data_IF_708894457973
#
_entry.id   IF_708894457973
#
_cell.length_a   1.000
_cell.length_b   1.000
_cell.length_c   1.000
_cell.angle_alpha   90.00
_cell.angle_beta   90.00
_cell.angle_gamma   90.00
#
_symmetry.space_group_name_H-M   'P 1'
#
loop_
_entity.id
_entity.type
_entity.pdbx_description
1 polymer ?
#
# COMPACT_ATOMS: atom_id res chain seq x y z
N UNK A 1 -31.28 16.40 -14.09
CA UNK A 1 -31.82 14.46 -14.13
C UNK A 1 -30.96 13.20 -14.68
N UNK A 2 -30.67 13.06 -13.79
CA UNK A 2 -29.53 11.79 -13.54
C UNK A 2 -29.91 11.09 -15.13
N UNK A 3 -29.44 10.47 -16.17
CA UNK A 3 -29.73 9.56 -17.50
C UNK A 3 -29.35 8.16 -16.74
N UNK A 4 -30.88 7.22 -16.86
CA UNK A 4 -31.14 5.96 -16.56
C UNK A 4 -30.64 5.28 -17.29
N UNK A 5 -30.22 5.48 -18.49
CA UNK A 5 -30.60 4.96 -20.21
C UNK A 5 -29.40 5.10 -20.56
N UNK A 6 -28.61 4.04 -21.50
CA UNK A 6 -27.36 4.16 -22.45
C UNK A 6 -25.97 4.09 -21.58
N UNK A 7 -25.11 4.22 -22.59
CA UNK A 7 -23.49 4.59 -22.00
C UNK A 7 -23.86 5.09 -20.48
N UNK A 8 -24.31 6.28 -20.31
CA UNK A 8 -24.21 6.96 -18.98
C UNK A 8 -24.71 6.13 -17.95
N UNK A 9 -25.74 5.25 -17.78
CA UNK A 9 -26.56 4.64 -17.14
C UNK A 9 -25.17 3.98 -15.88
N UNK A 10 -25.78 4.66 -14.54
CA UNK A 10 -25.22 4.20 -13.49
C UNK A 10 -25.64 2.78 -12.89
N UNK A 11 -24.81 1.95 -13.29
CA UNK A 11 -25.33 0.40 -12.86
C UNK A 11 -24.16 -0.26 -11.17
N UNK A 12 -24.76 0.52 -10.12
CA UNK A 12 -24.19 0.25 -8.94
C UNK A 12 -24.85 -0.16 -8.27
N UNK A 13 -24.47 -1.40 -7.20
CA UNK A 13 -25.79 -2.38 -6.05
C UNK A 13 -24.72 -1.54 -4.71
N UNK A 14 -25.73 -1.93 -3.89
CA UNK A 14 -25.26 -1.40 -2.39
C UNK A 14 -23.72 -2.47 -1.84
N UNK A 15 -23.27 -2.95 -2.41
CA UNK A 15 -22.18 -3.81 -2.15
C UNK A 15 -20.94 -3.33 -2.78
N UNK A 16 -20.93 -2.10 -3.71
CA UNK A 16 -19.56 -1.36 -4.57
C UNK A 16 -19.31 -0.41 -3.64
N UNK A 17 -17.56 -0.87 -3.30
CA UNK A 17 -17.02 -0.14 -2.70
C UNK A 17 -16.76 -0.85 -1.21
N UNK A 18 -17.37 -1.77 -0.88
CA UNK A 18 -17.14 -2.47 0.40
C UNK A 18 -15.57 -3.18 0.45
N UNK A 19 -15.55 -3.67 0.01
CA UNK A 19 -14.34 -4.34 -0.31
C UNK A 19 -12.66 -3.70 -0.40
N UNK A 20 -12.80 -2.79 -0.73
CA UNK A 20 -12.24 -1.61 -1.19
C UNK A 20 -11.77 -0.38 0.75
N UNK A 21 -13.14 -0.30 0.93
CA UNK A 21 -13.32 0.58 2.33
C UNK A 21 -12.41 -0.83 3.03
N UNK A 22 -12.94 -2.14 3.28
CA UNK A 22 -12.48 -2.93 4.28
C UNK A 22 -10.59 -3.02 4.26
N UNK A 23 -9.84 -3.47 2.67
CA UNK A 23 -8.89 -3.34 2.53
C UNK A 23 -7.81 -2.06 3.23
N UNK A 24 -8.71 -1.13 2.90
CA UNK A 24 -8.14 0.47 3.22
C UNK A 24 -7.83 0.67 4.85
N UNK A 25 -8.64 -0.05 5.67
CA UNK A 25 -8.57 0.17 7.04
C UNK A 25 -7.72 -1.25 7.48
N UNK A 26 -7.63 -2.44 7.18
CA UNK A 26 -6.87 -3.55 7.04
C UNK A 26 -5.19 -3.40 6.95
N UNK A 27 -5.26 -2.93 5.88
CA UNK A 27 -3.94 -2.73 5.59
C UNK A 27 -3.80 -1.22 6.19
N UNK A 28 -3.98 -0.39 6.47
CA UNK A 28 -3.88 1.25 7.53
C UNK A 28 -3.38 0.52 8.75
N UNK A 29 -4.16 -0.75 9.83
CA UNK A 29 -3.94 -0.79 10.95
C UNK A 29 -2.56 -1.56 10.92
N UNK A 30 -2.32 -2.86 10.06
CA UNK A 30 -1.19 -3.35 10.13
C UNK A 30 -0.16 -2.18 9.66
N UNK A 31 -0.08 -1.52 8.86
CA UNK A 31 1.26 -0.61 8.73
C UNK A 31 1.88 0.32 10.02
N UNK A 32 0.38 0.49 10.23
CA UNK A 32 0.09 1.23 12.16
C UNK A 32 0.90 0.69 13.09
N UNK A 33 0.47 -0.75 13.36
CA UNK A 33 1.36 -1.86 14.11
C UNK A 33 2.62 -2.24 13.71
N UNK A 34 2.77 -2.19 12.40
CA UNK A 34 4.22 -2.65 12.31
C UNK A 34 4.96 -1.20 12.53
N UNK A 35 5.01 -0.07 12.12
CA UNK A 35 5.38 1.26 12.47
C UNK A 35 5.51 1.64 14.20
N UNK A 36 4.80 0.80 14.70
CA UNK A 36 4.57 1.05 16.16
C UNK A 36 6.29 -0.12 16.78
N UNK A 37 5.54 -1.26 16.02
CA UNK A 37 6.97 -2.09 16.70
C UNK A 37 8.49 -1.92 16.58
N UNK A 38 8.49 -1.25 15.08
CA UNK A 38 9.98 -0.73 14.63
C UNK A 38 10.54 0.03 15.48
N UNK A 39 9.23 1.60 16.06
CA UNK A 39 9.59 2.23 16.39
C UNK A 39 10.01 1.95 17.94
N UNK A 40 9.01 1.16 18.77
CA UNK A 40 9.59 0.60 20.16
C UNK A 40 10.73 -0.09 19.96
N UNK A 41 10.97 -1.23 18.70
CA UNK A 41 12.61 -1.63 18.89
C UNK A 41 13.77 -0.32 18.91
N UNK A 42 13.32 0.30 18.16
CA UNK A 42 14.70 1.53 18.18
C UNK A 42 14.71 2.03 18.94
N UNK A 43 13.16 2.80 19.76
CA UNK A 43 13.67 3.59 21.34
C UNK A 43 13.93 2.46 22.58
N UNK A 44 13.77 1.42 22.26
CA UNK A 44 14.25 -0.11 23.42
C UNK A 44 15.76 -0.21 23.10
N UNK A 45 16.69 0.18 22.01
CA UNK A 45 17.92 -0.32 21.52
C UNK A 45 18.81 0.80 22.79
N UNK A 46 19.67 0.22 23.45
CA UNK A 46 20.28 0.90 23.81
C UNK A 46 22.09 0.94 22.61
N UNK A 47 22.57 2.07 22.87
CA UNK A 47 23.98 2.61 22.25
C UNK A 47 23.77 2.54 20.92
N UNK A 48 24.55 3.50 19.77
CA UNK A 48 24.37 4.09 18.74
C UNK A 48 24.18 3.14 17.90
N UNK A 49 23.12 3.71 17.02
CA UNK A 49 22.26 2.69 15.96
C UNK A 49 22.44 2.63 14.76
N UNK A 50 23.79 2.04 14.28
CA UNK A 50 24.50 1.43 13.36
C UNK A 50 23.21 0.31 12.45
N UNK A 51 24.37 -0.08 10.98
CA UNK A 51 24.08 -0.67 10.46
C UNK A 51 23.69 -2.27 10.79
N UNK A 52 24.43 -3.07 11.81
CA UNK A 52 24.72 -4.33 12.42
C UNK A 52 23.16 -4.34 13.41
N UNK A 53 22.87 -3.07 14.13
CA UNK A 53 22.00 -2.42 14.67
C UNK A 53 20.62 -3.05 14.29
N UNK A 54 20.64 -1.97 12.75
CA UNK A 54 19.29 -1.91 12.09
C UNK A 54 19.22 -3.06 10.77
N UNK A 55 20.36 -3.99 10.74
CA UNK A 55 20.17 -5.20 10.18
C UNK A 55 19.51 -6.49 11.16
N UNK A 56 20.14 -6.34 12.26
CA UNK A 56 20.04 -7.23 13.66
C UNK A 56 18.39 -7.28 13.61
N UNK A 57 17.36 -5.85 14.26
CA UNK A 57 16.39 -5.79 14.00
C UNK A 57 15.53 -6.60 12.74
N UNK A 58 15.54 -6.26 11.41
CA UNK A 58 15.24 -7.05 10.54
C UNK A 58 15.44 -8.90 9.92
N UNK A 59 16.77 -8.84 10.59
CA UNK A 59 16.94 -9.85 10.31
C UNK A 59 16.50 -11.50 10.71
N UNK A 60 15.64 -11.29 11.89
CA UNK A 60 14.72 -12.41 12.25
C UNK A 60 13.40 -12.95 11.57
N UNK A 61 13.20 -13.84 11.38
CA UNK A 61 12.02 -14.62 10.02
C UNK A 61 10.76 -13.95 10.37
N UNK A 62 10.42 -13.86 11.55
CA UNK A 62 8.94 -13.59 11.90
C UNK A 62 9.07 -11.65 11.45
N UNK A 63 10.03 -10.82 11.34
CA UNK A 63 10.11 -9.70 11.55
C UNK A 63 10.45 -9.73 9.67
N UNK A 64 11.10 -10.50 8.98
CA UNK A 64 10.97 -10.79 7.58
C UNK A 64 9.37 -10.89 6.84
N UNK A 65 8.55 -11.84 7.71
CA UNK A 65 7.15 -12.73 7.16
C UNK A 65 6.18 -11.27 7.54
N UNK A 66 6.59 -10.27 8.49
CA UNK A 66 5.82 -9.21 9.10
C UNK A 66 6.01 -7.91 8.28
N UNK A 67 7.54 -7.59 7.94
CA UNK A 67 8.00 -6.74 6.51
C UNK A 67 7.43 -6.75 5.48
N UNK A 68 7.29 -8.11 5.01
CA UNK A 68 6.85 -8.67 3.64
C UNK A 68 5.63 -8.37 3.28
N UNK A 69 4.68 -8.90 4.76
CA UNK A 69 3.42 -8.67 4.77
C UNK A 69 3.15 -7.31 4.65
N UNK A 70 3.79 -6.23 5.64
CA UNK A 70 3.22 -4.68 5.31
C UNK A 70 3.67 -4.01 3.67
N UNK A 71 4.43 -4.62 3.13
CA UNK A 71 5.06 -4.19 1.72
C UNK A 71 3.86 -4.64 0.85
N UNK A 72 2.96 -5.80 1.28
CA UNK A 72 1.69 -5.88 0.27
C UNK A 72 0.68 -5.36 0.77
N UNK A 73 0.33 -4.89 2.05
CA UNK A 73 -0.54 -4.23 2.46
C UNK A 73 -0.34 -2.52 1.82
N UNK A 74 0.81 -2.17 2.54
CA UNK A 74 1.22 -0.77 1.42
C UNK A 74 1.01 -0.34 0.45
N UNK A 75 1.60 -1.75 -0.62
CA UNK A 75 0.99 -1.53 -2.41
C UNK A 75 -0.20 -1.57 -2.26
N UNK A 76 -0.99 -2.42 -1.69
CA UNK A 76 -2.71 -2.42 -2.23
C UNK A 76 -3.09 -0.98 -1.67
N UNK A 77 -2.65 -0.59 -0.39
CA UNK A 77 -3.36 0.66 0.20
C UNK A 77 -3.15 1.78 -0.48
N UNK A 78 -2.42 1.81 -1.46
CA UNK A 78 -1.46 2.83 -2.30
C UNK A 78 -2.46 2.77 -3.37
N UNK A 79 -2.33 1.39 -4.16
CA UNK A 79 -2.93 1.34 -5.27
C UNK A 79 -4.51 1.83 -5.61
N UNK A 80 -5.21 1.67 -4.59
CA UNK A 80 -6.60 1.76 -3.95
C UNK A 80 -6.73 3.64 -3.56
N UNK A 81 -5.98 4.15 -2.71
CA UNK A 81 -5.99 5.50 -2.76
C UNK A 81 -5.70 6.38 -3.81
N UNK A 82 -4.65 5.88 -4.87
CA UNK A 82 -4.13 6.58 -5.79
C UNK A 82 -5.11 6.24 -7.12
N UNK A 83 -6.15 5.26 -7.29
CA UNK A 83 -7.51 5.26 -7.98
C UNK A 83 -8.03 5.84 -7.84
N UNK A 84 -8.79 6.62 -6.04
CA UNK A 84 -9.50 7.30 -5.82
C UNK A 84 -9.33 8.65 -6.14
N UNK A 85 -8.22 9.28 -5.58
CA UNK A 85 -7.54 10.34 -6.39
C UNK A 85 -7.87 10.68 -7.31
N UNK A 86 -7.40 9.63 -8.67
CA UNK A 86 -6.85 9.64 -10.13
C UNK A 86 -8.60 10.00 -10.56
N UNK A 87 -9.61 9.18 -9.59
CA UNK A 87 -11.18 9.41 -10.38
C UNK A 87 -11.60 10.72 -9.96
N UNK A 88 -11.01 11.22 -8.61
CA UNK A 88 -11.82 11.97 -8.37
C UNK A 88 -11.20 13.53 -9.24
N UNK A 89 -9.95 13.71 -9.32
CA UNK A 89 -8.99 14.96 -10.00
C UNK A 89 -8.70 14.72 -11.26
N UNK A 90 -8.89 13.73 -11.82
CA UNK A 90 -8.10 13.73 -13.35
C UNK A 90 -9.34 13.57 -14.21
N UNK A 91 -9.64 14.59 -15.36
CA UNK A 91 -11.37 14.82 -15.71
C UNK A 91 -11.04 13.92 -16.82
N UNK A 92 -9.77 14.16 -17.88
CA UNK A 92 -9.62 13.94 -19.41
C UNK A 92 -8.95 12.30 -19.15
N UNK A 93 -9.86 11.42 -19.81
CA UNK A 93 -10.02 9.87 -19.98
C UNK A 93 -8.68 9.09 -20.03
N UNK A 94 -8.02 9.70 -21.06
CA UNK A 94 -6.67 9.46 -21.43
C UNK A 94 -5.82 9.65 -20.41
N UNK A 95 -5.47 10.19 -19.77
CA UNK A 95 -4.27 11.04 -19.10
C UNK A 95 -4.83 9.75 -17.48
N UNK A 96 -6.22 10.03 -17.25
CA UNK A 96 -6.22 9.09 -16.25
C UNK A 96 -6.39 7.66 -16.41
N UNK A 97 -6.26 6.59 -17.56
CA UNK A 97 -5.88 5.94 -17.58
C UNK A 97 -4.28 5.61 -17.67
N UNK A 98 -3.47 6.89 -17.96
CA UNK A 98 -2.05 6.62 -18.15
C UNK A 98 -1.76 6.92 -16.79
N UNK A 99 -2.20 7.69 -16.37
CA UNK A 99 -1.42 7.50 -14.72
C UNK A 99 -2.14 6.64 -13.71
N UNK A 100 -3.11 5.38 -13.90
CA UNK A 100 -3.58 4.22 -13.45
C UNK A 100 -2.52 3.51 -13.79
N UNK A 101 -2.08 3.22 -15.12
CA UNK A 101 -1.30 2.71 -15.88
C UNK A 101 0.46 2.68 -15.24
N UNK A 102 1.16 4.13 -14.98
CA UNK A 102 1.86 4.53 -14.29
C UNK A 102 1.70 4.05 -12.98
N UNK A 103 1.42 4.05 -11.88
CA UNK A 103 0.60 3.98 -10.70
C UNK A 103 1.19 2.17 -10.48
N UNK A 104 0.50 1.74 -11.26
CA UNK A 104 0.56 -0.14 -11.41
C UNK A 104 2.16 -0.41 -11.44
N UNK A 105 2.90 0.04 -12.31
CA UNK A 105 3.88 -0.33 -13.19
C UNK A 105 5.03 0.26 -11.85
N UNK A 106 5.08 1.43 -11.31
CA UNK A 106 5.46 2.02 -10.44
C UNK A 106 5.93 0.98 -8.82
N UNK A 107 4.60 1.30 -7.92
CA UNK A 107 4.00 0.18 -7.45
C UNK A 107 4.61 -1.53 -7.37
N UNK A 108 4.51 -2.18 -8.76
CA UNK A 108 5.04 -3.17 -8.96
C UNK A 108 6.74 -3.39 -8.67
N UNK A 109 7.36 -2.21 -9.51
CA UNK A 109 8.69 -2.27 -9.71
C UNK A 109 8.95 -1.86 -8.23
N UNK A 110 8.60 -1.03 -6.63
CA UNK A 110 8.97 -0.98 -6.14
C UNK A 110 8.92 -2.42 -4.85
N UNK A 111 7.69 -2.70 -5.54
CA UNK A 111 7.93 -4.06 -4.71
C UNK A 111 8.55 -5.57 -4.85
N UNK A 112 8.75 -5.06 -6.41
CA UNK A 112 9.69 -6.15 -6.98
C UNK A 112 11.13 -5.75 -5.96
N UNK A 113 11.66 -4.51 -5.86
CA UNK A 113 12.87 -3.68 -4.90
C UNK A 113 12.94 -4.11 -3.49
N UNK A 114 11.53 -3.85 -2.87
CA UNK A 114 11.55 -4.09 -0.99
C UNK A 114 11.80 -5.24 -1.12
N UNK A 115 11.12 -6.69 -1.99
CA UNK A 115 11.62 -7.77 -1.83
C UNK A 115 13.03 -8.44 -1.66
N UNK A 116 13.64 -7.39 -2.97
CA UNK A 116 14.88 -8.01 -2.90
C UNK A 116 15.70 -7.34 -1.95
N UNK A 117 15.45 -6.42 -1.20
CA UNK A 117 16.30 -5.47 0.06
C UNK A 117 16.42 -6.50 0.77
N UNK A 118 14.94 -7.12 1.46
CA UNK A 118 14.61 -7.65 2.31
C UNK A 118 15.08 -9.05 2.62
N UNK A 119 15.41 -9.92 1.20
CA UNK A 119 16.05 -11.17 1.68
C UNK A 119 17.53 -11.22 1.12
N UNK A 120 18.10 -9.86 1.02
CA UNK A 120 19.53 -9.94 1.16
C UNK A 120 20.03 -9.58 2.01
N UNK A 121 18.96 -9.15 3.38
CA UNK A 121 19.56 -9.01 4.68
C UNK A 121 19.80 -10.63 5.97
#
# INVERSE_FOLDING_TARGET
>A
MSTTYGNKRLVVGAHYGWRDFLVQRISGALMGAFTLIVLLQVLFTQGPIGYDTWAGIFAAQWMKALTFSVIVALIWHAWIGMNSIWLDYVKAAGMRLAMQAFTVIWLVSCGGWAIQALWRL
#
